data_IF_891952914509
#
_entry.id   IF_891952914509
#
_cell.length_a   1.000
_cell.length_b   1.000
_cell.length_c   1.000
_cell.angle_alpha   90.00
_cell.angle_beta   90.00
_cell.angle_gamma   90.00
#
_symmetry.space_group_name_H-M   'P 1'
#
loop_
_entity.id
_entity.type
_entity.pdbx_description
1 polymer ?
#
# COMPACT_ATOMS: atom_id res chain seq x y z
N UNK A 1 16.54 56.44 -57.69
CA UNK A 1 17.84 55.62 -57.33
C UNK A 1 17.68 54.72 -56.43
N UNK A 2 17.59 53.42 -56.95
CA UNK A 2 17.05 52.61 -56.14
C UNK A 2 18.23 52.01 -54.82
N UNK A 3 17.40 51.39 -53.88
CA UNK A 3 18.27 50.29 -52.93
C UNK A 3 17.20 49.50 -52.85
N UNK A 4 16.95 48.24 -53.03
CA UNK A 4 16.89 46.97 -52.95
C UNK A 4 16.15 46.89 -51.63
N UNK A 5 15.50 46.07 -51.50
CA UNK A 5 14.55 45.03 -50.27
C UNK A 5 15.69 43.78 -49.91
N UNK A 6 15.30 43.45 -48.86
CA UNK A 6 15.81 41.76 -48.32
C UNK A 6 14.49 41.59 -47.83
N UNK A 7 13.97 40.12 -48.48
CA UNK A 7 13.12 38.76 -48.12
C UNK A 7 14.03 38.51 -46.93
N UNK A 8 12.86 38.34 -45.55
CA UNK A 8 12.99 37.41 -44.77
C UNK A 8 11.79 36.69 -44.77
N UNK A 9 12.42 35.23 -45.15
CA UNK A 9 11.55 33.93 -45.24
C UNK A 9 11.04 34.09 -44.15
N UNK A 10 9.44 33.33 -43.85
CA UNK A 10 8.64 32.86 -42.89
C UNK A 10 9.97 31.83 -41.51
N UNK A 11 9.59 32.10 -40.31
CA UNK A 11 10.16 30.60 -40.07
C UNK A 11 8.95 29.50 -39.81
N UNK A 12 9.42 28.55 -40.05
CA UNK A 12 8.79 27.12 -40.12
C UNK A 12 8.57 26.93 -38.34
N UNK A 13 7.73 27.08 -37.72
CA UNK A 13 7.28 26.67 -36.53
C UNK A 13 6.97 24.88 -37.34
N UNK A 14 8.00 24.49 -36.65
CA UNK A 14 8.44 22.75 -36.73
C UNK A 14 7.34 22.35 -35.43
N UNK A 15 6.35 21.55 -35.87
CA UNK A 15 5.78 20.40 -35.08
C UNK A 15 7.29 20.05 -34.10
N UNK A 16 7.18 20.63 -32.37
CA UNK A 16 7.98 19.74 -31.14
C UNK A 16 6.16 18.79 -30.81
N UNK A 17 6.29 17.55 -31.64
CA UNK A 17 5.82 16.48 -31.79
C UNK A 17 5.94 15.86 -29.95
N UNK A 18 5.79 16.37 -28.66
CA UNK A 18 5.44 15.82 -28.16
C UNK A 18 6.07 14.00 -27.67
N UNK A 19 6.89 13.71 -27.76
CA UNK A 19 6.99 11.76 -27.89
C UNK A 19 6.81 11.37 -26.64
N UNK A 20 5.71 11.54 -26.41
CA UNK A 20 4.69 10.18 -25.42
C UNK A 20 5.80 9.75 -25.63
N UNK A 21 6.43 9.01 -24.61
CA UNK A 21 7.10 7.53 -24.53
C UNK A 21 5.80 6.51 -24.16
N UNK A 22 5.83 5.74 -25.34
CA UNK A 22 4.34 4.44 -25.22
C UNK A 22 4.71 3.87 -23.73
N UNK A 23 3.42 4.07 -22.95
CA UNK A 23 3.17 3.47 -22.01
C UNK A 23 3.73 1.92 -22.15
N UNK A 24 4.86 1.57 -21.38
CA UNK A 24 5.26 -0.29 -21.45
C UNK A 24 3.48 -0.73 -21.27
N UNK A 25 3.08 -1.72 -22.21
CA UNK A 25 2.15 -2.09 -22.38
C UNK A 25 2.51 -3.09 -21.34
N UNK A 26 1.06 -2.98 -19.87
CA UNK A 26 1.09 -3.77 -18.82
C UNK A 26 1.28 -5.11 -18.97
N UNK A 27 1.75 -5.92 -17.94
CA UNK A 27 2.19 -7.48 -18.07
C UNK A 27 0.78 -7.96 -17.94
N UNK A 28 0.21 -8.89 -19.22
CA UNK A 28 -1.07 -9.62 -18.68
C UNK A 28 -0.72 -10.44 -18.16
N UNK A 29 -1.61 -10.62 -16.46
CA UNK A 29 -1.65 -11.29 -15.72
C UNK A 29 -3.21 -11.33 -15.20
N UNK A 30 -3.42 -11.42 -16.05
CA UNK A 30 -5.22 -11.48 -15.93
C UNK A 30 -5.52 -12.90 -15.33
N UNK A 31 -4.65 -14.35 -14.96
CA UNK A 31 -4.74 -15.35 -14.03
C UNK A 31 -3.93 -15.38 -13.38
N UNK A 32 -3.82 -14.42 -12.75
CA UNK A 32 -3.00 -14.54 -11.57
C UNK A 32 -3.45 -14.84 -10.21
N UNK A 33 -3.26 -15.67 -9.55
CA UNK A 33 -4.28 -16.22 -8.49
C UNK A 33 -4.75 -14.69 -7.29
N UNK A 34 -3.58 -13.96 -7.04
CA UNK A 34 -3.87 -12.80 -6.46
C UNK A 34 -4.78 -11.57 -7.02
N UNK A 35 -4.78 -11.62 -8.29
CA UNK A 35 -5.49 -10.50 -9.05
C UNK A 35 -6.33 -11.25 -9.80
N UNK A 36 -7.06 -12.44 -9.32
CA UNK A 36 -8.63 -12.69 -9.54
C UNK A 36 -8.96 -13.31 -8.31
N UNK A 37 -8.69 -13.47 -7.49
CA UNK A 37 -8.77 -13.08 -5.96
C UNK A 37 -9.53 -11.59 -5.82
N UNK A 38 -8.71 -11.01 -6.10
CA UNK A 38 -8.90 -9.04 -5.88
C UNK A 38 -9.91 -8.62 -6.57
N UNK A 39 -10.28 -9.80 -7.84
CA UNK A 39 -11.69 -8.87 -8.80
C UNK A 39 -12.74 -9.88 -7.95
N UNK A 40 -12.68 -10.47 -7.03
CA UNK A 40 -13.60 -11.41 -6.63
C UNK A 40 -13.87 -12.85 -7.32
N UNK A 41 -12.97 -13.50 -8.00
CA UNK A 41 -12.90 -14.22 -8.97
C UNK A 41 -12.93 -15.58 -7.92
N UNK A 42 -12.43 -16.83 -8.18
CA UNK A 42 -11.79 -18.10 -7.69
C UNK A 42 -10.85 -18.57 -8.46
N UNK A 43 -9.78 -18.12 -7.58
CA UNK A 43 -8.36 -18.63 -8.88
C UNK A 43 -8.18 -20.14 -8.40
N UNK A 44 -7.53 -20.64 -9.21
CA UNK A 44 -7.13 -22.37 -9.38
C UNK A 44 -6.27 -22.60 -7.57
N UNK A 45 -5.51 -21.53 -7.38
CA UNK A 45 -4.95 -21.80 -5.84
C UNK A 45 -5.09 -20.28 -4.95
N UNK A 46 -4.96 -20.80 -3.77
CA UNK A 46 -5.52 -19.55 -2.81
C UNK A 46 -4.15 -18.62 -2.76
N UNK A 47 -4.03 -17.79 -3.18
CA UNK A 47 -3.46 -16.54 -2.85
C UNK A 47 -2.83 -16.46 -1.50
N UNK A 48 -1.23 -15.84 -1.51
CA UNK A 48 -0.57 -15.98 -0.40
C UNK A 48 0.08 -14.89 -0.26
N UNK A 49 0.59 -13.92 0.17
CA UNK A 49 1.63 -12.73 0.50
C UNK A 49 1.70 -12.51 1.72
N UNK A 50 2.99 -11.82 2.32
CA UNK A 50 3.04 -11.60 3.91
C UNK A 50 3.49 -9.90 3.92
N UNK A 51 2.83 -8.73 4.67
CA UNK A 51 2.84 -7.59 4.90
C UNK A 51 4.37 -7.44 5.68
N UNK A 52 5.05 -7.01 4.86
CA UNK A 52 6.61 -6.83 5.36
C UNK A 52 7.28 -8.34 5.07
N UNK A 53 6.97 -9.05 4.31
CA UNK A 53 7.90 -10.15 3.84
C UNK A 53 8.97 -9.91 3.48
N UNK A 54 9.45 -8.79 2.79
CA UNK A 54 10.44 -8.30 2.44
C UNK A 54 11.30 -7.39 3.76
N UNK A 55 12.08 -8.35 4.79
CA UNK A 55 12.41 -7.39 6.53
C UNK A 55 13.07 -8.13 7.11
N UNK A 56 12.94 -7.44 8.16
CA UNK A 56 14.16 -8.07 8.82
C UNK A 56 14.04 -9.07 9.61
N UNK A 57 13.18 -10.01 9.29
CA UNK A 57 12.99 -11.59 9.32
C UNK A 57 13.93 -12.47 8.50
N UNK A 58 14.76 -12.27 7.43
CA UNK A 58 15.10 -12.30 6.52
C UNK A 58 16.89 -12.54 6.66
N UNK A 59 17.55 -13.46 6.93
CA UNK A 59 18.85 -13.53 6.61
C UNK A 59 19.27 -12.20 5.70
N UNK A 60 19.09 -12.62 4.25
CA UNK A 60 19.36 -12.00 3.25
C UNK A 60 19.24 -10.61 3.26
N UNK A 61 18.45 -9.99 4.12
CA UNK A 61 17.34 -8.75 4.26
C UNK A 61 19.05 -8.08 4.97
N UNK A 62 19.03 -8.76 6.31
CA UNK A 62 20.02 -7.73 7.01
C UNK A 62 21.35 -7.75 6.25
N UNK A 63 21.25 -8.99 5.69
CA UNK A 63 23.13 -8.82 4.95
C UNK A 63 22.79 -7.71 3.96
N UNK A 64 22.11 -7.60 3.06
CA UNK A 64 22.55 -6.43 1.78
C UNK A 64 21.65 -4.84 2.71
N UNK A 65 21.22 -4.66 3.84
CA UNK A 65 21.09 -3.80 4.92
C UNK A 65 22.00 -3.11 5.58
N UNK A 66 23.33 -3.57 5.84
CA UNK A 66 23.79 -3.54 7.05
C UNK A 66 24.11 -1.98 6.53
N UNK A 67 24.18 -0.75 7.39
CA UNK A 67 25.53 0.04 7.25
C UNK A 67 24.33 1.34 6.28
N UNK A 68 23.45 0.67 5.51
CA UNK A 68 22.41 1.71 4.73
C UNK A 68 21.23 2.11 5.49
N UNK A 69 20.90 3.32 5.47
CA UNK A 69 19.69 4.24 5.91
C UNK A 69 18.64 3.58 4.90
N UNK A 70 17.46 3.49 6.20
CA UNK A 70 16.09 3.25 4.80
C UNK A 70 15.78 3.68 4.03
N UNK A 71 15.34 5.09 3.92
CA UNK A 71 15.02 5.76 3.01
C UNK A 71 15.76 5.71 2.23
N UNK A 72 17.59 5.86 2.38
CA UNK A 72 18.38 5.59 1.15
C UNK A 72 17.60 4.19 0.07
N UNK A 73 18.11 3.26 1.26
CA UNK A 73 17.93 1.40 0.22
C UNK A 73 16.85 1.81 -0.19
N UNK A 74 15.45 2.12 0.20
CA UNK A 74 14.46 2.42 -0.71
C UNK A 74 14.30 3.14 -2.25
N UNK A 75 15.00 4.33 -2.07
CA UNK A 75 15.63 5.31 -3.11
C UNK A 75 16.93 4.98 -4.33
N UNK A 76 17.37 3.55 -3.85
CA UNK A 76 18.50 2.91 -4.71
C UNK A 76 17.79 1.61 -5.41
N UNK A 77 17.30 1.60 -6.54
CA UNK A 77 16.57 1.11 -7.50
C UNK A 77 17.16 -0.48 -7.28
N UNK A 78 18.15 -0.83 -7.77
CA UNK A 78 18.88 -1.94 -7.53
C UNK A 78 19.05 -3.10 -6.10
N UNK A 79 18.84 -2.13 -5.14
CA UNK A 79 19.07 -2.30 -3.94
C UNK A 79 17.29 -3.01 -3.21
N UNK A 80 16.62 -2.41 -3.65
CA UNK A 80 15.01 -2.40 -3.50
C UNK A 80 14.56 -3.36 -4.23
N UNK A 81 14.62 -3.36 -5.38
CA UNK A 81 14.64 -4.11 -6.36
C UNK A 81 14.92 -6.08 -5.88
N UNK A 82 16.59 -6.14 -5.62
CA UNK A 82 16.79 -7.56 -4.85
C UNK A 82 16.30 -7.44 -3.43
N UNK A 83 16.41 -6.76 -2.64
CA UNK A 83 15.12 -7.09 -1.67
C UNK A 83 13.92 -7.54 -1.90
N UNK A 84 13.25 -6.84 -3.00
CA UNK A 84 11.96 -7.24 -3.04
C UNK A 84 11.37 -8.29 -3.47
N UNK A 85 12.36 -8.90 -4.53
CA UNK A 85 13.00 -10.37 -4.93
C UNK A 85 12.86 -11.35 -3.85
N UNK A 86 13.82 -10.99 -2.80
CA UNK A 86 14.22 -12.04 -1.92
C UNK A 86 12.97 -12.92 -1.06
N UNK A 87 11.70 -12.63 -0.78
CA UNK A 87 10.72 -13.26 -0.28
C UNK A 87 9.87 -14.19 -1.20
N UNK A 88 10.20 -14.01 -2.71
CA UNK A 88 9.80 -14.55 -3.83
C UNK A 88 10.35 -15.60 -4.27
N UNK A 89 11.88 -15.80 -3.95
CA UNK A 89 12.97 -16.52 -4.13
C UNK A 89 12.74 -17.69 -2.60
N UNK A 90 12.57 -17.29 -1.64
CA UNK A 90 12.47 -18.14 -0.60
C UNK A 90 11.21 -18.73 0.06
N UNK A 91 9.30 -17.91 -0.62
CA UNK A 91 8.49 -18.21 -0.04
C UNK A 91 7.58 -19.03 -1.04
N UNK A 92 7.64 -18.56 -2.34
CA UNK A 92 6.94 -19.18 -3.38
C UNK A 92 5.76 -18.07 -3.18
N UNK A 93 5.23 -17.23 -2.96
CA UNK A 93 4.32 -16.08 -2.43
C UNK A 93 3.77 -16.11 -3.72
N UNK A 94 2.73 -15.69 -4.08
CA UNK A 94 1.78 -15.46 -5.06
C UNK A 94 1.61 -13.50 -5.62
N UNK A 95 2.04 -12.47 -4.21
CA UNK A 95 2.44 -11.98 -4.35
C UNK A 95 4.10 -10.85 -4.50
N UNK A 96 4.94 -10.03 -4.98
CA UNK A 96 5.81 -8.95 -4.14
C UNK A 96 5.04 -7.64 -3.74
N UNK A 97 5.43 -7.17 -2.99
CA UNK A 97 5.34 -5.86 -2.13
C UNK A 97 6.58 -5.15 -2.48
N UNK A 98 5.99 -3.93 -3.01
CA UNK A 98 7.01 -3.06 -3.44
C UNK A 98 7.90 -2.33 -1.99
N UNK A 99 9.41 -2.89 -2.29
CA UNK A 99 10.12 -2.61 -1.22
C UNK A 99 10.38 -0.93 -0.71
N UNK A 100 9.70 -0.89 0.19
CA UNK A 100 9.45 1.10 0.19
C UNK A 100 8.93 1.11 1.68
N UNK A 101 8.86 2.86 2.30
CA UNK A 101 8.46 2.95 3.47
C UNK A 101 7.33 4.59 3.00
N UNK A 102 6.48 4.11 3.92
CA UNK A 102 4.74 5.25 3.87
C UNK A 102 5.07 6.39 3.76
N UNK A 103 6.65 7.01 4.45
CA UNK A 103 7.31 8.20 4.43
C UNK A 103 8.05 8.73 3.15
N UNK A 104 8.11 7.83 2.18
CA UNK A 104 8.92 8.03 0.90
C UNK A 104 8.04 9.28 -0.04
N UNK A 105 7.25 9.38 0.07
CA UNK A 105 6.81 10.52 -1.32
C UNK A 105 6.42 11.75 0.15
N UNK A 106 6.47 11.79 1.28
CA UNK A 106 6.85 12.84 2.35
C UNK A 106 8.20 12.98 1.95
N UNK A 107 9.44 12.41 2.27
CA UNK A 107 10.24 12.70 1.90
C UNK A 107 10.87 13.14 0.48
N UNK A 108 10.63 12.93 -0.46
CA UNK A 108 10.83 12.76 -1.98
C UNK A 108 9.99 14.31 -2.17
N UNK A 109 9.27 14.95 -1.81
CA UNK A 109 8.25 16.00 -1.53
C UNK A 109 9.46 16.95 -0.87
N UNK A 110 10.54 16.64 0.11
CA UNK A 110 11.15 17.87 0.78
C UNK A 110 10.64 17.90 2.40
N UNK A 111 9.73 16.88 2.64
CA UNK A 111 8.98 17.43 4.07
C UNK A 111 10.37 16.53 4.85
N UNK A 112 10.99 17.27 6.10
CA UNK A 112 11.99 17.19 6.99
C UNK A 112 11.38 16.16 7.76
N UNK A 113 11.70 14.48 7.26
CA UNK A 113 11.85 13.39 7.95
C UNK A 113 12.40 12.23 6.88
N UNK A 114 13.03 11.33 8.99
CA UNK A 114 14.16 10.64 8.91
C UNK A 114 12.94 9.02 9.48
N UNK A 115 13.73 8.23 8.83
CA UNK A 115 13.48 6.70 9.34
C UNK A 115 14.73 6.10 10.66
N UNK A 116 14.50 6.53 11.88
CA UNK A 116 15.09 6.30 12.91
C UNK A 116 14.69 4.80 13.64
N UNK A 117 16.47 3.89 13.65
CA UNK A 117 16.13 2.89 13.60
C UNK A 117 15.65 2.25 15.43
N UNK A 118 14.86 1.75 15.33
CA UNK A 118 13.71 1.11 17.21
C UNK A 118 12.74 2.50 16.97
N UNK A 119 12.70 3.36 16.47
CA UNK A 119 11.67 4.10 16.44
C UNK A 119 10.71 4.31 15.36
N UNK A 120 11.60 4.18 14.39
CA UNK A 120 10.38 4.69 12.73
C UNK A 120 10.23 6.25 12.77
N UNK A 121 9.52 6.45 11.63
CA UNK A 121 9.42 7.87 10.81
C UNK A 121 9.53 8.94 11.88
N UNK A 122 10.68 9.71 12.07
CA UNK A 122 10.25 10.97 12.49
C UNK A 122 10.68 12.69 11.85
N UNK A 123 9.86 13.20 12.20
CA UNK A 123 9.98 14.64 11.72
C UNK A 123 10.80 15.66 11.98
N UNK A 124 11.56 16.60 11.66
CA UNK A 124 12.23 17.52 12.01
C UNK A 124 11.50 18.17 12.27
N UNK A 125 10.37 19.08 11.23
CA UNK A 125 9.13 19.71 11.80
C UNK A 125 8.23 19.31 11.75
N UNK A 126 7.33 18.95 12.91
CA UNK A 126 5.79 18.66 12.97
C UNK A 126 5.02 19.78 12.29
N UNK A 127 3.44 19.57 11.57
CA UNK A 127 2.96 20.43 11.04
C UNK A 127 1.64 20.55 11.99
N UNK A 128 1.15 21.68 12.76
CA UNK A 128 0.49 21.76 13.68
C UNK A 128 -0.85 23.24 13.14
N UNK A 129 0.00 23.75 12.52
CA UNK A 129 -0.93 24.75 11.86
C UNK A 129 -1.32 25.31 10.62
N UNK A 130 -2.55 26.09 10.48
CA UNK A 130 -2.77 26.34 8.99
C UNK A 130 -1.44 26.97 7.73
N UNK A 131 -0.51 27.46 8.78
CA UNK A 131 0.29 28.16 8.61
C UNK A 131 1.89 26.96 7.64
N UNK A 132 1.70 25.84 8.45
CA UNK A 132 2.47 24.84 8.39
C UNK A 132 1.81 24.16 7.24
N UNK A 133 0.77 23.80 7.85
CA UNK A 133 -0.25 23.17 6.24
C UNK A 133 0.12 23.64 4.78
N UNK A 134 -0.28 24.75 4.73
CA UNK A 134 0.50 26.19 3.87
C UNK A 134 1.26 25.89 3.09
N UNK A 135 2.69 25.73 4.02
CA UNK A 135 3.87 25.94 3.43
C UNK A 135 4.23 24.13 3.25
N UNK A 136 3.55 22.55 3.62
CA UNK A 136 3.77 21.85 2.92
C UNK A 136 4.25 21.53 1.40
N UNK A 137 5.43 20.78 0.89
CA UNK A 137 5.49 21.23 -0.62
C UNK A 137 4.38 20.06 -1.19
N UNK A 138 4.75 20.74 -2.01
CA UNK A 138 4.10 19.30 -3.53
C UNK A 138 4.56 18.24 -3.77
N UNK A 139 4.21 17.53 -3.91
CA UNK A 139 5.37 15.95 -4.62
C UNK A 139 5.13 16.39 -6.13
N UNK A 140 5.82 16.11 -6.72
CA UNK A 140 6.02 15.86 -8.38
C UNK A 140 6.25 14.57 -8.63
N UNK A 141 5.98 14.18 -10.02
CA UNK A 141 6.28 12.77 -10.19
C UNK A 141 7.39 12.78 -10.27
N UNK A 142 8.35 13.34 -10.76
CA UNK A 142 9.84 13.05 -10.97
C UNK A 142 10.95 12.81 -9.98
N UNK A 143 10.13 13.43 -8.50
CA UNK A 143 10.79 13.71 -7.41
C UNK A 143 10.84 11.85 -6.87
N UNK A 144 10.12 11.14 -7.47
CA UNK A 144 9.81 9.57 -7.41
C UNK A 144 10.28 8.76 -8.38
N UNK A 145 11.25 9.00 -9.12
CA UNK A 145 11.83 8.18 -10.41
C UNK A 145 12.69 7.01 -9.99
N UNK A 146 13.50 7.07 -8.63
CA UNK A 146 13.78 6.14 -7.97
C UNK A 146 12.92 4.80 -8.02
N UNK A 147 11.98 5.19 -7.38
CA UNK A 147 10.73 4.31 -7.19
C UNK A 147 10.09 3.46 -8.34
N UNK A 148 10.21 4.52 -9.44
CA UNK A 148 9.14 3.94 -10.81
C UNK A 148 10.51 3.32 -11.54
N UNK A 149 12.04 3.43 -11.55
CA UNK A 149 12.92 2.50 -11.80
C UNK A 149 13.12 0.92 -10.77
N UNK A 150 12.91 1.28 -9.98
CA UNK A 150 12.56 -0.07 -8.92
C UNK A 150 11.29 -1.17 -9.82
N UNK A 151 10.13 -0.31 -10.10
CA UNK A 151 9.46 -1.37 -10.61
C UNK A 151 9.78 -1.61 -11.78
N UNK A 152 10.39 -0.74 -12.37
CA UNK A 152 10.90 -1.52 -13.94
C UNK A 152 11.56 -2.07 -13.80
N UNK A 153 12.48 -2.29 -13.03
CA UNK A 153 13.38 -3.22 -12.55
C UNK A 153 12.39 -4.61 -12.79
N UNK A 154 11.91 -4.55 -11.38
CA UNK A 154 10.77 -5.64 -10.93
C UNK A 154 10.09 -6.44 -11.75
N UNK A 155 9.62 -5.54 -12.56
CA UNK A 155 8.59 -6.11 -13.74
C UNK A 155 9.51 -6.68 -14.54
N UNK A 156 10.58 -6.99 -14.60
CA UNK A 156 11.58 -7.60 -15.70
C UNK A 156 11.37 -9.23 -14.94
N UNK A 157 12.28 -8.90 -13.65
CA UNK A 157 12.30 -10.16 -13.22
C UNK A 157 11.00 -11.12 -11.91
N UNK A 158 10.11 -10.23 -11.96
CA UNK A 158 8.71 -11.26 -11.56
C UNK A 158 8.38 -11.91 -12.37
N UNK A 159 8.32 -11.83 -14.00
CA UNK A 159 7.71 -13.20 -14.50
C UNK A 159 5.95 -12.48 -14.55
N UNK A 160 5.46 -13.92 -14.14
CA UNK A 160 3.94 -13.78 -14.00
C UNK A 160 3.65 -13.88 -12.25
N UNK A 161 4.36 -13.12 -11.85
CA UNK A 161 3.94 -13.14 -10.36
C UNK A 161 3.66 -11.22 -10.08
N UNK A 162 2.51 -10.86 -10.01
CA UNK A 162 1.94 -9.58 -9.48
C UNK A 162 2.84 -8.62 -8.31
N UNK A 163 2.98 -7.79 -8.87
CA UNK A 163 3.49 -6.67 -7.95
C UNK A 163 2.71 -5.59 -7.47
N UNK A 164 2.50 -5.17 -5.92
CA UNK A 164 1.83 -4.38 -5.14
C UNK A 164 2.97 -3.79 -4.90
N UNK A 165 2.39 -2.36 -5.41
CA UNK A 165 2.88 -0.91 -4.75
C UNK A 165 1.62 -0.81 -3.78
N UNK A 166 2.54 0.00 -3.27
CA UNK A 166 1.71 1.01 -1.75
C UNK A 166 2.02 2.39 -0.88
N UNK A 167 0.97 3.00 -0.35
CA UNK A 167 1.36 4.17 0.01
C UNK A 167 0.47 4.12 1.48
N UNK A 168 1.22 5.42 1.80
CA UNK A 168 0.27 5.38 3.60
C UNK A 168 -1.16 6.14 3.27
N UNK A 169 -1.99 6.17 4.10
CA UNK A 169 -3.25 6.67 4.12
C UNK A 169 -3.06 7.85 4.33
N UNK A 170 -4.49 8.53 4.19
CA UNK A 170 -4.09 9.94 4.78
C UNK A 170 -4.19 10.03 6.11
N UNK A 171 -4.92 9.93 6.99
CA UNK A 171 -5.02 9.57 8.33
C UNK A 171 -3.37 9.41 8.67
N UNK A 172 -3.03 7.84 8.74
CA UNK A 172 -1.67 7.84 9.25
C UNK A 172 -0.89 8.53 9.18
N UNK A 173 -0.32 9.53 7.23
CA UNK A 173 0.40 10.23 7.33
C UNK A 173 0.47 11.31 8.27
N UNK A 174 -0.73 12.07 8.39
CA UNK A 174 -1.10 12.78 9.11
C UNK A 174 -1.00 12.87 10.52
N UNK A 175 -1.40 11.98 10.98
CA UNK A 175 -1.01 11.56 12.81
C UNK A 175 0.67 11.27 12.56
N UNK A 176 1.71 10.66 11.53
CA UNK A 176 2.68 11.40 11.47
C UNK A 176 3.63 12.62 12.11
N UNK A 177 3.16 13.48 11.22
CA UNK A 177 2.96 14.80 10.88
C UNK A 177 2.80 16.13 11.68
N UNK A 178 1.89 15.65 12.44
CA UNK A 178 1.12 16.46 13.83
C UNK A 178 1.87 15.64 15.18
N UNK A 179 2.31 14.61 14.89
CA UNK A 179 2.68 14.27 16.55
C UNK A 179 4.37 14.46 16.55
N UNK A 180 4.75 14.44 15.20
CA UNK A 180 6.22 14.16 14.76
C UNK A 180 6.97 13.51 14.79
N UNK A 181 6.19 12.46 15.41
CA UNK A 181 6.83 10.92 15.43
C UNK A 181 5.58 9.91 15.60
N UNK A 182 6.18 8.34 16.14
CA UNK A 182 5.03 7.62 16.23
C UNK A 182 4.26 7.99 18.11
N UNK A 183 3.25 7.67 17.88
CA UNK A 183 2.28 8.05 18.78
C UNK A 183 0.98 6.76 19.18
N UNK A 184 0.98 6.35 20.60
CA UNK A 184 -0.01 5.50 21.08
C UNK A 184 -1.61 6.24 21.46
N UNK A 185 -1.29 7.34 21.84
CA UNK A 185 -2.79 7.98 22.28
C UNK A 185 -3.17 9.14 21.27
N UNK A 186 -2.34 9.30 20.20
CA UNK A 186 -2.46 10.76 19.09
C UNK A 186 -3.43 11.56 19.34
N UNK A 187 -2.68 12.54 20.33
CA UNK A 187 -3.34 13.63 21.19
C UNK A 187 -3.27 14.57 20.57
N UNK A 188 -2.16 14.91 19.74
CA UNK A 188 -1.90 16.25 18.99
C UNK A 188 -2.86 16.32 18.01
N UNK A 189 -3.00 14.77 16.99
CA UNK A 189 -3.52 14.70 16.01
C UNK A 189 -5.22 14.65 16.17
N UNK A 190 -5.67 14.10 17.20
CA UNK A 190 -7.32 14.27 17.81
C UNK A 190 -7.63 15.81 18.23
N UNK A 191 -6.51 16.19 18.67
CA UNK A 191 -6.74 17.73 18.84
C UNK A 191 -6.76 18.31 18.11
N UNK A 192 -6.07 18.77 17.10
CA UNK A 192 -6.21 19.50 16.14
C UNK A 192 -7.47 19.25 15.11
N UNK A 193 -7.60 17.65 15.01
CA UNK A 193 -8.94 17.11 14.10
C UNK A 193 -10.33 17.44 14.94
N UNK A 194 -10.43 18.09 16.12
CA UNK A 194 -11.45 18.35 16.55
C UNK A 194 -11.79 20.04 17.11
N UNK A 195 -10.15 20.60 17.13
CA UNK A 195 -10.27 21.98 17.45
C UNK A 195 -10.28 22.60 16.44
N UNK A 196 -9.41 22.56 14.94
CA UNK A 196 -9.91 22.77 14.21
C UNK A 196 -10.03 21.95 12.34
N UNK A 197 -10.91 21.59 12.51
CA UNK A 197 -11.78 20.63 11.40
C UNK A 197 -11.42 21.49 10.23
N UNK A 198 -11.03 22.51 9.83
CA UNK A 198 -10.80 23.29 8.88
C UNK A 198 -9.15 22.72 8.15
N UNK A 199 -8.13 23.23 9.32
CA UNK A 199 -7.16 23.14 9.35
C UNK A 199 -6.25 21.98 8.97
N UNK A 200 -7.73 20.59 9.61
CA UNK A 200 -7.52 19.19 9.33
C UNK A 200 -7.92 18.72 8.18
N UNK A 201 -8.87 19.52 7.43
CA UNK A 201 -9.53 18.81 5.69
C UNK A 201 -8.58 19.64 5.39
N UNK A 202 -8.01 20.26 5.13
CA UNK A 202 -6.50 21.22 3.97
C UNK A 202 -5.69 19.88 4.18
N UNK A 203 -5.22 19.40 5.80
CA UNK A 203 -3.84 18.56 5.70
C UNK A 203 -4.03 17.91 5.33
N UNK A 204 -5.07 16.90 5.50
CA UNK A 204 -5.45 15.13 4.64
C UNK A 204 -5.92 15.68 3.35
N UNK A 205 -6.21 16.31 2.93
CA UNK A 205 -6.66 16.70 1.28
C UNK A 205 -5.28 16.79 0.21
N UNK A 206 -3.94 17.55 0.87
CA UNK A 206 -2.77 17.46 0.57
C UNK A 206 -2.39 16.43 0.66
N UNK A 207 -2.06 15.87 1.93
CA UNK A 207 -2.13 14.32 1.87
C UNK A 207 -2.61 13.09 1.29
N UNK A 208 -3.85 13.29 0.82
CA UNK A 208 -4.73 12.62 -0.02
C UNK A 208 -4.03 12.78 -1.71
N UNK A 209 -4.04 14.30 -1.86
CA UNK A 209 -3.12 14.37 -3.44
C UNK A 209 -1.62 14.02 -3.49
N UNK A 210 -1.31 14.35 -2.74
CA UNK A 210 0.36 13.45 -2.54
C UNK A 210 0.46 11.97 -2.76
N UNK A 211 -0.47 11.57 -1.88
CA UNK A 211 -0.91 9.95 -1.94
C UNK A 211 -1.07 9.64 -3.20
N UNK A 212 -1.75 10.58 -4.14
CA UNK A 212 -2.41 9.57 -5.25
C UNK A 212 -1.33 10.18 -6.22
N UNK A 213 -0.94 10.98 -6.39
CA UNK A 213 0.60 11.37 -7.21
C UNK A 213 1.38 10.20 -7.25
N UNK A 214 1.88 9.56 -5.79
CA UNK A 214 2.81 8.61 -5.46
C UNK A 214 2.08 7.86 -6.22
N UNK A 215 1.14 7.08 -5.91
CA UNK A 215 0.45 5.58 -6.01
C UNK A 215 0.30 5.60 -7.84
N UNK A 216 -0.42 7.14 -8.23
CA UNK A 216 -0.08 7.11 -9.93
C UNK A 216 1.05 6.81 -11.12
N UNK A 217 2.43 7.43 -10.16
CA UNK A 217 3.51 7.17 -10.44
C UNK A 217 3.92 5.87 -10.28
N UNK A 218 3.55 5.26 -9.29
CA UNK A 218 3.69 3.55 -9.35
C UNK A 218 3.00 2.91 -10.44
N UNK A 219 1.91 3.21 -10.87
CA UNK A 219 0.82 2.62 -11.41
C UNK A 219 1.73 2.77 -13.11
N UNK A 220 2.05 3.91 -13.07
CA UNK A 220 2.72 4.63 -14.85
C UNK A 220 3.68 3.19 -15.46
N UNK A 221 4.57 3.32 -13.49
CA UNK A 221 5.84 2.59 -13.79
C UNK A 221 5.39 0.85 -13.91
N UNK A 222 4.06 0.66 -13.47
CA UNK A 222 3.83 -1.05 -14.19
C UNK A 222 3.06 -1.89 -12.58
N UNK A 223 3.17 -1.28 -11.47
CA UNK A 223 2.14 -2.78 -10.56
C UNK A 223 0.84 -2.66 -10.98
N UNK A 224 0.88 -3.76 -10.64
CA UNK A 224 -0.43 -4.46 -10.88
C UNK A 224 -1.43 -4.53 -9.71
N UNK A 225 -1.51 -4.23 -8.35
CA UNK A 225 -2.39 -3.88 -7.40
C UNK A 225 -2.03 -2.71 -6.18
N UNK A 226 -2.22 -1.67 -5.81
CA UNK A 226 -2.29 -1.34 -5.25
C UNK A 226 -2.99 -1.56 -3.50
N UNK A 227 -1.75 -1.40 -2.23
CA UNK A 227 -2.29 -1.20 -0.92
C UNK A 227 -1.95 0.18 -0.27
N UNK A 228 -3.46 0.67 0.23
CA UNK A 228 -3.51 1.66 1.22
C UNK A 228 -3.17 1.40 2.77
N UNK A 229 -2.17 2.08 3.20
CA UNK A 229 -1.64 1.19 4.74
C UNK A 229 -2.61 2.49 5.99
N UNK A 230 -3.48 1.92 6.25
CA UNK A 230 -4.10 2.75 7.19
C UNK A 230 -3.76 2.59 8.69
N UNK A 231 -2.58 2.21 9.21
CA UNK A 231 -2.28 1.25 9.94
C UNK A 231 -2.77 1.78 11.67
N UNK A 232 -2.59 3.53 11.63
CA UNK A 232 -3.33 3.87 12.67
C UNK A 232 -4.74 4.56 12.96
N UNK A 233 -5.36 3.89 11.72
CA UNK A 233 -6.94 4.21 11.91
C UNK A 233 -7.63 3.92 13.37
N UNK A 234 -7.56 2.68 13.37
CA UNK A 234 -8.18 1.99 14.81
C UNK A 234 -8.22 2.70 15.91
N UNK A 235 -7.32 3.70 16.17
CA UNK A 235 -7.60 4.65 17.22
C UNK A 235 -8.78 5.80 17.42
N UNK A 236 -9.46 5.58 15.82
CA UNK A 236 -10.71 6.18 15.81
C UNK A 236 -11.84 5.46 16.32
N UNK A 237 -12.73 6.39 16.30
CA UNK A 237 -14.54 5.85 16.50
C UNK A 237 -14.69 6.03 14.88
N UNK A 238 -15.66 4.95 14.62
CA UNK A 238 -16.58 5.43 13.15
C UNK A 238 -16.87 6.38 13.04
N UNK A 239 -17.52 6.89 14.12
CA UNK A 239 -18.54 8.63 13.80
C UNK A 239 -17.23 9.12 13.29
N UNK A 240 -15.35 9.05 13.52
CA UNK A 240 -14.42 9.87 13.51
C UNK A 240 -14.04 9.98 12.54
N UNK A 241 -13.84 8.78 12.16
CA UNK A 241 -13.61 8.33 10.81
C UNK A 241 -14.13 8.37 9.62
N UNK A 242 -15.52 8.46 9.79
CA UNK A 242 -16.45 8.54 8.39
C UNK A 242 -16.28 10.05 8.18
N UNK A 243 -16.44 10.80 9.37
CA UNK A 243 -16.48 12.85 9.52
C UNK A 243 -15.24 12.96 8.93
N UNK A 244 -13.56 12.77 9.36
CA UNK A 244 -12.43 13.55 9.48
C UNK A 244 -12.05 12.45 8.37
N UNK A 245 -11.74 11.04 8.46
CA UNK A 245 -11.01 10.63 7.11
C UNK A 245 -11.56 10.02 6.05
N UNK A 246 -12.43 9.15 6.01
CA UNK A 246 -13.25 8.69 4.46
C UNK A 246 -13.27 9.78 3.53
N UNK A 247 -13.73 10.79 3.36
CA UNK A 247 -13.78 12.14 2.15
C UNK A 247 -12.32 11.67 1.90
N UNK A 248 -11.48 12.22 2.50
CA UNK A 248 -10.04 11.96 2.03
C UNK A 248 -9.33 10.35 1.48
N UNK A 249 -9.68 9.61 2.10
CA UNK A 249 -9.16 8.09 2.24
C UNK A 249 -10.39 7.91 0.66
N UNK A 250 -11.14 8.18 0.23
CA UNK A 250 -12.35 8.39 -1.02
C UNK A 250 -11.87 9.09 -2.06
N UNK A 251 -11.20 9.89 -1.63
CA UNK A 251 -10.22 10.86 -2.88
C UNK A 251 -9.32 9.82 -3.41
N UNK A 252 -8.25 9.55 -2.50
CA UNK A 252 -7.11 8.24 -3.06
C UNK A 252 -7.82 7.20 -3.83
N UNK A 253 -8.79 6.42 -3.44
CA UNK A 253 -9.00 5.44 -3.97
C UNK A 253 -9.71 5.38 -4.97
N UNK A 254 -11.14 6.13 -5.31
CA UNK A 254 -11.65 7.08 -6.37
C UNK A 254 -11.01 7.34 -7.25
N UNK A 255 -9.62 8.15 -6.94
CA UNK A 255 -8.74 8.93 -7.91
C UNK A 255 -8.25 7.86 -8.74
N UNK A 256 -8.20 6.46 -7.66
CA UNK A 256 -7.54 4.97 -8.81
C UNK A 256 -8.62 4.30 -9.58
N UNK A 257 -9.64 4.61 -9.80
CA UNK A 257 -10.91 3.18 -9.99
C UNK A 257 -10.44 3.47 -11.33
N UNK A 258 -10.38 5.00 -12.29
CA UNK A 258 -10.17 4.53 -13.96
C UNK A 258 -9.35 4.06 -14.32
N UNK A 259 -8.19 3.23 -13.48
CA UNK A 259 -6.82 2.27 -13.87
C UNK A 259 -7.06 1.10 -13.83
N UNK A 260 -8.08 0.44 -13.26
CA UNK A 260 -8.71 -0.75 -13.35
C UNK A 260 -7.72 -1.76 -12.73
N UNK A 261 -6.58 -0.93 -11.93
CA UNK A 261 -5.88 -1.24 -11.11
C UNK A 261 -6.78 -2.40 -9.27
N UNK A 262 -6.66 -3.00 -9.21
CA UNK A 262 -7.43 -3.44 -7.88
C UNK A 262 -6.82 -2.76 -6.74
N UNK A 263 -7.50 -2.24 -5.52
CA UNK A 263 -7.70 -0.91 -4.53
C UNK A 263 -7.46 -2.25 -3.25
N UNK A 264 -6.41 -2.37 -2.48
CA UNK A 264 -6.40 -2.53 -0.92
C UNK A 264 -6.63 -1.76 -0.07
N UNK A 265 -7.30 -1.78 1.02
CA UNK A 265 -7.20 -1.13 2.01
C UNK A 265 -7.14 -1.70 3.07
N UNK A 266 -5.99 -1.36 3.93
CA UNK A 266 -5.74 -1.67 5.21
C UNK A 266 -5.54 -1.12 6.53
N UNK A 267 -6.44 -1.82 7.56
CA UNK A 267 -5.91 -1.01 8.87
C UNK A 267 -5.44 -1.71 10.27
N UNK A 268 -4.55 -1.50 11.41
CA UNK A 268 -5.02 -2.38 12.34
C UNK A 268 -6.01 -1.83 13.68
N UNK A 269 -6.51 -2.88 14.21
CA UNK A 269 -7.66 -2.42 14.91
C UNK A 269 -9.15 -1.83 14.36
N UNK A 270 -9.08 -1.94 13.25
CA UNK A 270 -9.94 -1.12 12.20
C UNK A 270 -11.18 -2.21 12.50
N UNK A 271 -11.72 -2.81 13.19
CA UNK A 271 -12.93 -3.80 12.94
C UNK A 271 -14.42 -3.07 13.14
N UNK A 272 -14.29 -2.33 13.39
CA UNK A 272 -15.41 -1.02 13.36
C UNK A 272 -15.78 -0.27 12.69
N UNK A 273 -14.43 -0.40 11.52
CA UNK A 273 -14.26 0.97 10.68
C UNK A 273 -14.40 0.26 9.26
N UNK A 274 -14.45 -1.54 8.91
CA UNK A 274 -14.29 -2.27 7.80
C UNK A 274 -15.55 -1.77 6.78
N UNK A 275 -16.96 -1.19 7.43
CA UNK A 275 -17.83 -1.00 6.37
C UNK A 275 -17.29 0.57 5.94
N UNK A 276 -16.77 1.26 6.65
CA UNK A 276 -16.26 2.45 6.14
C UNK A 276 -15.36 2.67 5.21
N UNK A 277 -14.31 1.74 5.86
CA UNK A 277 -13.51 1.49 5.03
C UNK A 277 -14.04 1.04 3.27
N UNK A 278 -14.96 0.23 3.05
CA UNK A 278 -15.41 -0.51 1.78
C UNK A 278 -16.01 0.77 1.19
N UNK A 279 -16.85 1.47 1.55
CA UNK A 279 -17.20 2.71 0.94
C UNK A 279 -16.32 3.71 0.90
N UNK A 280 -15.15 3.77 1.53
CA UNK A 280 -14.25 4.13 0.55
C UNK A 280 -13.51 4.38 -0.78
N UNK A 281 -14.29 3.32 -1.20
CA UNK A 281 -13.98 2.59 -2.53
C UNK A 281 -12.75 1.33 -2.71
N UNK A 282 -12.57 0.91 -1.43
CA UNK A 282 -11.59 0.06 -1.67
C UNK A 282 -12.31 -1.42 -2.65
N UNK A 283 -11.87 -1.87 -3.37
CA UNK A 283 -12.01 -3.37 -3.88
C UNK A 283 -11.41 -4.33 -3.21
N UNK A 284 -10.62 -4.50 -2.30
CA UNK A 284 -10.50 -5.23 -1.02
C UNK A 284 -10.04 -4.54 -0.05
N UNK A 285 -10.80 -5.21 1.25
CA UNK A 285 -10.61 -4.96 2.56
C UNK A 285 -9.54 -5.23 3.20
N UNK A 286 -8.48 -5.36 3.43
CA UNK A 286 -7.94 -5.81 4.75
C UNK A 286 -7.67 -5.59 5.96
N UNK A 287 -7.89 -6.77 6.83
CA UNK A 287 -8.18 -7.25 7.71
C UNK A 287 -7.50 -7.88 8.79
N UNK A 288 -7.70 -7.04 9.97
CA UNK A 288 -6.41 -7.35 10.99
C UNK A 288 -7.16 -8.48 11.61
N UNK A 289 -6.08 -9.21 12.40
CA UNK A 289 -6.20 -10.85 13.42
C UNK A 289 -7.27 -10.74 14.15
N UNK A 290 -8.21 -9.36 14.71
CA UNK A 290 -8.72 -9.35 15.76
C UNK A 290 -10.34 -9.76 15.66
N UNK A 291 -10.40 -9.56 14.20
CA UNK A 291 -12.04 -9.90 13.39
C UNK A 291 -11.92 -11.31 12.20
N UNK A 292 -12.83 -12.36 12.70
CA UNK A 292 -12.95 -13.40 11.54
C UNK A 292 -13.43 -12.73 10.55
N UNK A 293 -12.80 -13.88 9.91
CA UNK A 293 -12.94 -13.51 8.40
C UNK A 293 -14.69 -13.40 7.91
N UNK A 294 -15.10 -14.07 8.36
CA UNK A 294 -16.89 -14.81 8.01
C UNK A 294 -17.59 -13.34 8.91
N UNK A 295 -16.95 -12.52 9.83
CA UNK A 295 -17.52 -11.78 10.43
C UNK A 295 -17.36 -10.35 9.65
N UNK A 296 -16.05 -10.12 9.35
CA UNK A 296 -15.62 -9.15 8.79
C UNK A 296 -16.19 -9.54 7.41
N UNK A 297 -16.73 -9.96 6.65
CA UNK A 297 -17.40 -10.63 5.07
C UNK A 297 -18.84 -10.00 5.94
N UNK A 298 -19.92 -9.79 6.91
CA UNK A 298 -21.29 -9.58 7.64
C UNK A 298 -21.22 -8.04 7.76
N UNK A 299 -19.79 -7.64 8.09
CA UNK A 299 -19.98 -6.09 8.19
C UNK A 299 -19.70 -5.42 7.16
N UNK A 300 -18.91 -5.74 6.20
CA UNK A 300 -19.02 -5.37 4.95
C UNK A 300 -20.17 -5.50 3.79
N UNK A 301 -20.72 -6.43 4.06
CA UNK A 301 -21.95 -6.68 3.28
C UNK A 301 -23.29 -5.51 3.78
N UNK A 302 -23.31 -5.63 5.05
CA UNK A 302 -24.24 -4.59 5.00
C UNK A 302 -23.45 -3.49 5.27
N UNK A 303 -22.55 -3.08 5.04
CA UNK A 303 -22.04 -1.29 4.61
C UNK A 303 -22.52 -1.03 3.00
N UNK A 304 -22.48 -2.18 2.12
CA UNK A 304 -23.09 -2.27 1.03
C UNK A 304 -23.79 -3.23 0.89
N UNK A 305 -24.89 -2.81 0.91
CA UNK A 305 -25.89 -4.14 0.72
C UNK A 305 -26.29 -4.31 -0.83
N UNK A 306 -26.33 -3.19 -1.95
CA UNK A 306 -26.32 -3.93 -3.20
C UNK A 306 -25.15 -4.28 -3.82
N UNK A 307 -24.20 -3.95 -3.22
CA UNK A 307 -22.37 -4.06 -3.82
C UNK A 307 -22.51 -5.60 -4.00
N UNK A 308 -21.08 -5.69 -4.93
CA UNK A 308 -20.73 -6.96 -5.25
C UNK A 308 -20.20 -7.70 -3.98
N UNK A 309 -19.93 -8.79 -3.91
CA UNK A 309 -19.47 -9.73 -2.99
C UNK A 309 -18.67 -9.31 -2.68
N UNK A 310 -18.32 -9.13 -1.21
CA UNK A 310 -16.65 -8.54 -0.84
C UNK A 310 -15.70 -9.40 -0.86
N UNK A 311 -14.31 -8.67 -0.80
CA UNK A 311 -13.19 -9.31 -0.89
C UNK A 311 -12.50 -9.08 -0.06
N UNK A 312 -12.08 -9.93 0.84
CA UNK A 312 -10.91 -9.59 1.96
C UNK A 312 -9.58 -9.66 1.53
N UNK A 313 -8.41 -9.85 2.46
CA UNK A 313 -7.42 -10.08 2.57
C UNK A 313 -7.17 -10.24 4.18
N UNK A 314 -6.51 -11.06 4.59
CA UNK A 314 -6.09 -11.17 5.78
C UNK A 314 -6.12 -12.98 5.94
N UNK A 315 -6.17 -13.03 7.22
CA UNK A 315 -5.80 -12.35 8.87
C UNK A 315 -5.25 -13.31 9.86
N UNK A 316 -4.26 -14.02 9.63
CA UNK A 316 -3.04 -14.98 10.96
C UNK A 316 -2.96 -14.03 11.68
N UNK A 317 -3.14 -14.45 13.01
CA UNK A 317 -2.11 -13.46 13.79
C UNK A 317 -1.16 -13.36 13.69
N UNK A 318 0.26 -12.63 13.36
CA UNK A 318 1.81 -13.06 13.52
C UNK A 318 2.17 -13.33 14.53
N UNK A 319 1.74 -13.25 16.09
CA UNK A 319 2.14 -14.09 17.21
C UNK A 319 1.85 -15.44 17.09
N UNK A 320 1.21 -16.05 16.29
CA UNK A 320 1.08 -17.56 16.30
C UNK A 320 2.00 -17.92 15.33
N UNK A 321 3.01 -17.24 14.42
CA UNK A 321 4.10 -17.98 14.17
C UNK A 321 5.10 -18.36 14.78
N UNK A 322 4.90 -17.96 16.05
CA UNK A 322 5.92 -18.45 17.06
C UNK A 322 5.56 -19.48 18.07
N UNK A 323 4.34 -20.02 18.05
CA UNK A 323 3.39 -21.49 18.14
C UNK A 323 4.52 -22.67 17.64
N UNK A 324 3.98 -24.02 18.16
CA UNK A 324 4.31 -25.44 18.05
C UNK A 324 2.99 -25.18 16.31
N UNK A 325 3.88 -26.17 15.49
CA UNK A 325 3.40 -26.17 14.01
C UNK A 325 1.96 -26.71 14.37
N UNK A 326 1.21 -27.48 14.53
CA UNK A 326 -0.03 -27.89 15.16
C UNK A 326 -0.94 -26.84 15.20
N UNK A 327 -0.76 -26.13 15.83
CA UNK A 327 -1.29 -24.52 16.19
C UNK A 327 -1.23 -23.20 14.93
N UNK A 328 -0.25 -23.61 14.40
CA UNK A 328 -0.19 -22.71 13.10
C UNK A 328 -1.09 -23.24 12.48
N UNK A 329 -0.81 -24.56 12.11
CA UNK A 329 -1.52 -25.76 10.99
C UNK A 329 -3.16 -25.43 11.33
N UNK A 330 -3.58 -25.91 12.48
CA UNK A 330 -4.96 -25.25 12.85
C UNK A 330 -5.91 -24.05 12.43
N UNK A 331 -5.10 -22.48 12.88
CA UNK A 331 -5.24 -22.00 12.59
C UNK A 331 -5.40 -21.13 11.17
N UNK A 332 -4.17 -21.49 10.36
CA UNK A 332 -3.85 -21.60 8.83
C UNK A 332 -5.25 -21.94 8.37
N UNK A 333 -5.91 -23.02 8.77
CA UNK A 333 -6.87 -23.67 8.00
C UNK A 333 -8.51 -22.84 8.70
N UNK A 334 -8.32 -22.42 9.54
CA UNK A 334 -9.61 -21.77 9.92
C UNK A 334 -9.69 -20.57 9.44
N UNK A 335 -8.76 -19.51 9.09
CA UNK A 335 -8.81 -18.29 7.92
C UNK A 335 -8.60 -19.03 6.44
N UNK A 336 -8.54 -19.77 6.26
CA UNK A 336 -8.96 -20.15 4.75
C UNK A 336 -10.54 -20.76 5.15
N UNK A 337 -11.04 -21.04 6.10
CA UNK A 337 -12.19 -21.70 5.74
C UNK A 337 -13.27 -20.63 6.28
N UNK A 338 -12.98 -19.66 6.86
CA UNK A 338 -13.89 -18.24 7.34
C UNK A 338 -13.54 -17.42 5.73
N UNK A 339 -12.60 -17.51 4.80
CA UNK A 339 -12.52 -16.97 3.94
C UNK A 339 -12.91 -16.92 2.70
N UNK A 340 -13.46 -17.92 2.81
CA UNK A 340 -14.55 -19.00 2.29
C UNK A 340 -16.18 -18.08 2.07
N UNK A 341 -16.36 -17.53 2.77
CA UNK A 341 -17.84 -16.99 3.21
C UNK A 341 -17.55 -15.57 1.96
N UNK A 342 -16.22 -15.05 1.65
CA UNK A 342 -15.81 -13.67 0.86
C UNK A 342 -16.10 -13.85 -0.72
N UNK A 343 -16.36 -13.23 -1.66
CA UNK A 343 -16.53 -13.35 -2.99
C UNK A 343 -15.36 -13.36 -3.43
N UNK A 344 -14.05 -12.91 -3.08
CA UNK A 344 -12.48 -13.83 -3.06
C UNK A 344 -11.72 -13.12 -1.54
N UNK A 345 -10.74 -13.88 -1.81
CA UNK A 345 -9.84 -14.09 -0.47
C UNK A 345 -8.60 -14.14 -0.85
N UNK A 346 -7.39 -13.33 -0.07
CA UNK A 346 -6.40 -13.24 0.17
C UNK A 346 -5.63 -13.32 1.06
N UNK A 347 -4.74 -14.26 1.06
CA UNK A 347 -4.38 -14.79 2.57
C UNK A 347 -2.66 -14.18 2.98
N UNK A 348 -3.45 -13.66 3.81
CA UNK A 348 -2.31 -12.88 4.48
C UNK A 348 -2.01 -12.79 6.08
N UNK A 349 -1.07 -11.98 7.30
CA UNK A 349 -1.17 -11.71 8.20
C UNK A 349 -2.20 -10.47 8.85
N UNK A 350 -2.64 -10.53 9.71
CA UNK A 350 -3.21 -9.57 10.30
C UNK A 350 -2.46 -8.37 10.48
N UNK A 351 -1.22 -8.65 10.37
CA UNK A 351 -0.42 -7.37 10.46
C UNK A 351 1.27 -7.69 9.69
N UNK A 352 2.07 -6.89 9.73
CA UNK A 352 3.27 -7.47 9.24
C UNK A 352 4.40 -8.36 9.47
N UNK A 353 5.29 -9.17 9.16
CA UNK A 353 6.22 -10.17 9.57
C UNK A 353 6.64 -9.85 10.70
N UNK A 354 7.10 -10.35 11.92
CA UNK A 354 7.73 -9.48 13.21
C UNK A 354 9.18 -9.74 12.49
N UNK A 355 10.18 -9.11 13.06
CA UNK A 355 11.48 -9.32 12.64
C UNK A 355 12.06 -10.57 13.49
N UNK A 356 11.87 -11.15 14.33
CA UNK A 356 12.43 -12.57 15.15
C UNK A 356 11.56 -13.55 14.60
N UNK A 357 10.58 -13.48 13.75
CA UNK A 357 10.12 -14.55 12.91
C UNK A 357 10.80 -15.26 12.01
N UNK A 358 11.17 -16.82 11.96
CA UNK A 358 11.67 -17.99 11.48
C UNK A 358 11.05 -17.83 9.68
N UNK A 359 12.10 -17.31 9.04
CA UNK A 359 11.50 -17.64 7.76
C UNK A 359 10.59 -18.69 7.18
N UNK A 360 11.41 -19.85 7.57
CA UNK A 360 11.19 -21.37 7.35
C UNK A 360 9.81 -21.76 7.46
N UNK A 361 9.14 -21.24 9.15
CA UNK A 361 7.87 -21.14 9.16
C UNK A 361 7.19 -20.42 8.11
N UNK A 362 7.34 -19.26 7.70
CA UNK A 362 6.35 -18.65 6.69
C UNK A 362 6.69 -19.14 5.11
N UNK A 363 7.55 -19.99 5.17
CA UNK A 363 7.39 -21.07 3.60
C UNK A 363 6.66 -21.92 3.58
N UNK A 364 6.83 -22.75 4.81
CA UNK A 364 5.47 -23.67 5.49
C UNK A 364 4.45 -23.54 5.14
N UNK A 365 4.03 -22.36 5.99
CA UNK A 365 2.99 -21.42 5.76
C UNK A 365 2.23 -21.44 4.53
N UNK A 366 3.00 -20.93 3.50
CA UNK A 366 2.69 -20.64 2.21
C UNK A 366 2.59 -22.29 1.71
N UNK A 367 3.26 -23.00 1.42
CA UNK A 367 3.06 -24.21 0.89
C UNK A 367 2.05 -24.89 1.44
N UNK A 368 1.37 -24.57 2.77
CA UNK A 368 0.29 -24.79 3.36
C UNK A 368 -0.62 -24.57 2.75
N UNK A 369 -1.24 -23.06 2.49
CA UNK A 369 -1.78 -22.24 1.50
C UNK A 369 -2.07 -22.80 0.39
N UNK A 370 -0.93 -22.85 0.04
CA UNK A 370 -1.33 -23.07 -1.74
C UNK A 370 -2.13 -25.28 -1.59
N UNK A 371 -1.39 -26.19 -0.68
CA UNK A 371 -2.20 -27.16 -0.93
C UNK A 371 -3.81 -27.10 -0.64
N UNK A 372 -4.23 -26.28 0.24
CA UNK A 372 -5.62 -26.11 0.57
C UNK A 372 -6.17 -25.73 -1.23
N UNK A 373 -6.10 -26.59 -1.97
CA UNK A 373 -7.32 -26.10 -3.21
C UNK A 373 -8.49 -25.42 -3.27
N UNK A 374 -9.18 -24.74 -4.38
CA UNK A 374 -9.95 -23.94 -4.25
C UNK A 374 -11.46 -24.56 -4.53
N UNK A 375 -11.30 -25.94 -4.94
CA UNK A 375 -12.35 -26.84 -5.04
C UNK A 375 -12.54 -27.61 -3.71
N UNK A 376 -13.84 -26.86 -3.55
CA UNK A 376 -14.84 -27.76 -2.76
C UNK A 376 -14.93 -29.09 -2.53
N UNK A 377 -14.55 -29.23 -1.38
CA UNK A 377 -15.23 -30.40 -0.41
C UNK A 377 -16.11 -29.80 0.44
#
# INVERSE_FOLDING_TARGET
>A
MAVSGTDRAPWNDGDEMTRSTPVSARRDLTNAPLLVAARGGRPDRQPVWFMRQAGRSLPEYRAVREGIPMLQSCLTPDLACEITMQPIRRHGVDAAILYSDIVVPLYAAGVDVDIVPGTGPVLGKPVRTAADVAAMPVLHPDQVAPVADTIRLLITELGDTPLIGFAGAPFTLASYLVEGGPSREYLRTKALMHGDPDTWHVLLDRIADLTLTFLRAQIAAGIDAVQLFDSWAGALSERDYRRFVLPHSAKVLGGLAATGVPRIHFGVGTGELLGAMRQAGADVVGVDWRVPLDVAVERLTCAVPDGPAPVVQGNLDPALLFADWPVIEAEVRRVLAEGRAAGGHVFNLGHGVLPETDPDVLTRVTELVHSVTSTGQ
#
